data_IF_111748831052
#
_entry.id   IF_111748831052
#
_cell.length_a   1.000
_cell.length_b   1.000
_cell.length_c   1.000
_cell.angle_alpha   90.00
_cell.angle_beta   90.00
_cell.angle_gamma   90.00
#
_symmetry.space_group_name_H-M   'P 1'
#
loop_
_entity.id
_entity.type
_entity.pdbx_description
1 polymer ?
#
# COMPACT_ATOMS: atom_id res chain seq x y z
N UNK A 1 14.46 -47.83 2.32
CA UNK A 1 13.95 -46.76 1.67
C UNK A 1 13.41 -45.71 2.70
N UNK A 2 14.30 -45.02 2.77
CA UNK A 2 14.01 -43.78 3.99
C UNK A 2 12.85 -43.24 3.67
N UNK A 3 11.44 -42.93 4.13
CA UNK A 3 10.44 -41.95 4.01
C UNK A 3 10.92 -40.29 3.90
N UNK A 4 10.92 -39.78 2.55
CA UNK A 4 11.57 -38.25 2.97
C UNK A 4 10.18 -37.58 3.85
N UNK A 5 11.18 -36.97 5.02
CA UNK A 5 10.33 -36.33 5.94
C UNK A 5 9.87 -34.90 5.44
N UNK A 6 8.69 -34.97 5.17
CA UNK A 6 8.39 -33.72 4.84
C UNK A 6 8.62 -32.37 5.71
N UNK A 7 9.39 -31.58 5.65
CA UNK A 7 10.23 -30.22 5.77
C UNK A 7 8.79 -29.64 6.15
N UNK A 8 8.60 -29.14 7.86
CA UNK A 8 7.63 -28.73 7.92
C UNK A 8 7.48 -27.17 7.43
N UNK A 9 7.03 -27.09 5.93
CA UNK A 9 6.50 -26.04 5.31
C UNK A 9 6.18 -24.79 5.98
N UNK A 10 7.32 -23.55 6.37
CA UNK A 10 7.27 -22.48 7.23
C UNK A 10 7.20 -21.72 6.64
N UNK A 11 5.19 -21.94 6.37
CA UNK A 11 4.59 -20.88 5.56
C UNK A 11 3.66 -20.44 6.45
N UNK A 12 3.23 -19.51 6.88
CA UNK A 12 2.29 -18.58 7.67
C UNK A 12 0.70 -19.21 6.41
N UNK A 13 0.02 -19.57 7.24
CA UNK A 13 -1.21 -19.69 7.02
C UNK A 13 -2.10 -18.18 6.67
N UNK A 14 -3.18 -18.53 5.94
CA UNK A 14 -3.80 -17.05 5.68
C UNK A 14 -4.40 -16.49 7.03
N UNK A 15 -4.83 -16.81 8.05
CA UNK A 15 -5.18 -16.87 9.59
C UNK A 15 -3.75 -15.69 9.75
N UNK A 16 -2.56 -16.00 9.61
CA UNK A 16 -1.57 -15.94 10.36
C UNK A 16 -1.32 -14.14 9.85
N UNK A 17 -0.96 -14.29 8.56
CA UNK A 17 -0.92 -13.43 7.79
C UNK A 17 -1.88 -11.71 7.48
N UNK A 18 -3.21 -12.77 7.98
CA UNK A 18 -4.09 -11.57 8.30
C UNK A 18 -4.63 -11.39 9.65
N UNK A 19 -4.05 -12.28 10.40
CA UNK A 19 -4.00 -11.46 12.15
C UNK A 19 -2.54 -10.21 12.06
N UNK A 20 -1.33 -10.46 11.51
CA UNK A 20 -0.21 -9.79 11.42
C UNK A 20 -0.19 -8.68 10.68
N UNK A 21 -1.38 -8.55 9.28
CA UNK A 21 -1.47 -7.26 8.74
C UNK A 21 -2.12 -6.69 9.37
N UNK A 22 -3.09 -7.01 10.39
CA UNK A 22 -3.72 -5.97 11.98
C UNK A 22 -2.99 -5.70 13.03
N UNK A 23 -1.63 -5.08 12.76
CA UNK A 23 -0.61 -4.92 13.68
C UNK A 23 -0.02 -3.96 13.42
N UNK A 24 0.55 -2.94 14.53
CA UNK A 24 1.19 -1.71 14.17
C UNK A 24 2.81 -2.17 13.25
N UNK A 25 2.89 -1.39 11.82
CA UNK A 25 4.35 -1.51 11.41
C UNK A 25 5.41 -0.29 11.66
N UNK A 26 6.16 -0.18 12.26
CA UNK A 26 6.90 1.03 12.37
C UNK A 26 7.59 1.56 11.27
N UNK A 27 7.86 3.01 10.57
CA UNK A 27 8.64 3.26 8.96
C UNK A 27 9.67 3.32 9.63
N UNK A 28 11.27 3.08 9.60
CA UNK A 28 12.22 3.44 9.40
C UNK A 28 13.65 3.86 8.23
N UNK A 29 13.84 4.85 8.69
CA UNK A 29 13.88 6.09 7.39
C UNK A 29 15.04 5.15 6.45
N UNK A 30 15.71 4.04 6.85
CA UNK A 30 16.67 3.43 6.51
C UNK A 30 15.61 2.02 5.20
N UNK A 31 14.65 2.25 5.56
CA UNK A 31 13.88 0.61 5.00
C UNK A 31 12.84 1.56 4.17
N UNK A 32 13.00 1.64 2.28
CA UNK A 32 11.80 2.48 1.77
C UNK A 32 10.85 1.58 0.78
N UNK A 33 10.79 -0.17 0.79
CA UNK A 33 10.26 -0.72 0.74
C UNK A 33 8.93 -0.87 0.80
N UNK A 34 7.93 0.14 1.39
CA UNK A 34 6.98 0.32 1.80
C UNK A 34 5.92 -0.47 0.44
N UNK A 35 4.71 -1.08 0.96
CA UNK A 35 3.23 -1.16 0.66
C UNK A 35 2.45 -0.53 1.47
N UNK A 36 1.97 0.54 0.55
CA UNK A 36 0.72 1.24 1.55
C UNK A 36 -0.68 0.70 0.65
N UNK A 37 -1.76 0.52 1.52
CA UNK A 37 -3.10 0.11 1.11
C UNK A 37 -3.74 0.91 1.94
N UNK A 38 -5.34 0.97 1.86
CA UNK A 38 -6.45 1.35 2.55
C UNK A 38 -7.94 0.44 2.46
N UNK A 39 -8.14 0.51 3.76
CA UNK A 39 -9.92 0.05 3.83
C UNK A 39 -10.67 1.03 5.02
N UNK A 40 -11.24 1.86 4.97
CA UNK A 40 -11.85 2.88 5.63
C UNK A 40 -12.53 2.15 6.91
N UNK A 41 -13.22 0.93 6.82
CA UNK A 41 -13.57 0.20 7.85
C UNK A 41 -12.78 -1.15 8.35
N UNK A 42 -11.37 -0.98 8.01
CA UNK A 42 -10.17 -2.08 8.62
C UNK A 42 -10.44 -3.20 7.64
N UNK A 43 -9.14 -3.53 7.26
CA UNK A 43 -9.13 -5.01 5.99
C UNK A 43 -9.80 -5.90 6.13
N UNK A 44 -10.14 -6.27 7.43
CA UNK A 44 -11.07 -7.39 7.83
C UNK A 44 -12.05 -7.15 7.78
N UNK A 45 -12.90 -6.13 7.68
CA UNK A 45 -14.48 -5.82 6.88
C UNK A 45 -14.17 -5.39 5.87
N UNK A 46 -13.28 -5.67 4.92
CA UNK A 46 -13.43 -5.32 3.14
C UNK A 46 -13.74 -7.37 2.97
N UNK A 47 -14.21 -7.25 1.65
CA UNK A 47 -14.84 -8.30 0.79
C UNK A 47 -13.40 -9.08 0.78
N UNK A 48 -13.65 -10.57 1.20
CA UNK A 48 -13.17 -11.71 1.00
C UNK A 48 -11.93 -11.74 -0.09
N UNK A 49 -12.25 -11.22 -0.58
CA UNK A 49 -11.58 -11.44 -2.11
C UNK A 49 -10.34 -10.15 -2.34
N UNK A 50 -10.58 -8.88 -1.50
CA UNK A 50 -9.46 -7.96 -1.34
C UNK A 50 -8.44 -8.29 -0.21
N UNK A 51 -9.27 -8.81 1.08
CA UNK A 51 -8.48 -9.80 1.70
C UNK A 51 -7.14 -10.55 1.22
N UNK A 52 -8.01 -11.42 0.26
CA UNK A 52 -6.93 -12.48 -0.40
C UNK A 52 -5.99 -12.25 -1.17
N UNK A 53 -6.25 -10.99 -1.78
CA UNK A 53 -5.18 -10.29 -2.63
C UNK A 53 -4.48 -9.17 -1.99
N UNK A 54 -4.80 -9.24 -0.91
CA UNK A 54 -3.42 -8.18 0.32
C UNK A 54 -2.61 -9.50 0.59
N UNK A 55 -3.04 -10.98 1.04
CA UNK A 55 -2.55 -11.85 1.74
C UNK A 55 -1.73 -12.69 0.39
N UNK A 56 -2.04 -12.24 -0.75
CA UNK A 56 -0.81 -12.80 -1.57
C UNK A 56 0.22 -11.89 -1.75
N UNK A 57 -0.23 -10.48 -1.66
CA UNK A 57 0.90 -9.72 -1.99
C UNK A 57 1.93 -10.08 -0.71
N UNK A 58 2.06 -9.78 0.07
CA UNK A 58 2.72 -10.26 1.76
C UNK A 58 3.60 -12.28 1.33
N UNK A 59 2.92 -12.48 0.83
CA UNK A 59 3.47 -14.26 0.16
C UNK A 59 4.67 -13.96 -1.10
N UNK A 60 4.25 -12.89 -1.93
CA UNK A 60 4.66 -12.95 -3.09
C UNK A 60 6.44 -11.84 -2.86
N UNK A 61 5.88 -10.99 -2.49
CA UNK A 61 7.05 -9.83 -2.02
C UNK A 61 7.96 -10.17 -0.63
N UNK A 62 7.53 -11.08 0.22
CA UNK A 62 8.58 -11.75 1.10
C UNK A 62 8.89 -10.86 1.97
N UNK A 63 9.82 -11.20 2.77
CA UNK A 63 10.12 -10.36 3.93
C UNK A 63 10.95 -8.76 3.42
N UNK A 64 11.24 -8.81 2.17
CA UNK A 64 11.98 -7.78 1.88
C UNK A 64 10.95 -6.32 1.45
N UNK A 65 9.73 -6.57 1.98
CA UNK A 65 8.66 -5.40 1.41
C UNK A 65 7.65 -5.35 2.52
N UNK A 66 7.70 -4.27 3.32
CA UNK A 66 6.57 -4.23 4.24
C UNK A 66 4.75 -3.79 4.21
N UNK A 67 4.15 -4.81 3.85
CA UNK A 67 2.80 -4.45 3.52
C UNK A 67 2.23 -3.66 4.80
N UNK A 68 1.76 -2.54 4.55
CA UNK A 68 0.30 -2.02 5.49
C UNK A 68 -1.06 -1.93 4.72
N UNK A 69 -2.25 -2.07 5.80
CA UNK A 69 -3.42 -1.65 5.37
C UNK A 69 -3.87 -0.51 6.82
N UNK A 70 -3.90 0.47 5.52
CA UNK A 70 -4.41 1.46 6.98
C UNK A 70 -6.10 1.63 6.84
N UNK A 71 -6.37 2.23 8.59
CA UNK A 71 -7.94 2.63 8.18
C UNK A 71 -8.43 3.80 9.34
N UNK A 72 -9.68 3.71 8.92
CA UNK A 72 -10.43 5.21 9.74
C UNK A 72 -10.73 4.28 11.09
N UNK A 73 -10.84 3.11 11.42
CA UNK A 73 -11.30 2.61 12.78
C UNK A 73 -10.91 2.82 14.22
N UNK A 74 -11.38 3.60 14.83
CA UNK A 74 -11.06 4.18 16.21
C UNK A 74 -10.14 2.70 16.97
N UNK A 75 -9.25 3.40 17.63
CA UNK A 75 -8.39 2.53 18.45
C UNK A 75 -7.72 1.34 17.51
N UNK A 76 -7.71 1.27 16.01
CA UNK A 76 -6.87 0.41 15.26
C UNK A 76 -5.41 0.83 15.70
N UNK A 77 -4.70 -0.43 15.77
CA UNK A 77 -3.13 0.10 15.24
C UNK A 77 -2.94 0.65 14.17
N UNK A 78 -3.41 0.38 12.79
CA UNK A 78 -3.34 0.53 11.48
C UNK A 78 -4.47 1.75 11.02
N UNK A 79 -4.72 2.86 12.25
CA UNK A 79 -5.20 3.83 11.85
C UNK A 79 -4.59 4.99 11.24
N UNK A 80 -4.79 5.38 10.03
CA UNK A 80 -3.75 6.45 9.37
C UNK A 80 -3.23 7.35 10.42
N UNK A 81 -4.07 8.25 11.27
CA UNK A 81 -3.03 8.95 12.24
C UNK A 81 -1.56 8.39 12.88
N UNK A 82 -1.37 6.78 12.80
CA UNK A 82 -0.08 6.12 13.66
C UNK A 82 1.06 6.71 12.04
N UNK A 83 0.50 7.13 10.96
CA UNK A 83 1.79 7.33 10.05
C UNK A 83 1.32 8.43 9.07
N UNK A 84 0.23 9.08 9.25
CA UNK A 84 -0.01 10.77 8.84
C UNK A 84 0.44 11.83 9.56
N UNK A 85 1.04 12.58 9.48
CA UNK A 85 0.61 14.01 10.71
C UNK A 85 -0.63 14.51 10.03
N UNK A 86 -1.48 15.54 11.32
CA UNK A 86 -2.59 16.18 11.11
C UNK A 86 -2.63 16.86 9.86
N UNK A 87 -1.61 17.55 10.27
CA UNK A 87 -1.46 18.76 8.94
C UNK A 87 -1.45 18.72 8.01
N UNK A 88 -0.75 17.56 7.42
CA UNK A 88 -1.15 16.66 5.98
C UNK A 88 -2.07 17.13 5.28
N UNK A 89 -3.43 16.65 6.37
CA UNK A 89 -5.01 16.34 5.65
C UNK A 89 -5.26 17.59 5.80
N UNK A 90 -6.61 17.60 4.70
CA UNK A 90 -7.67 18.49 5.24
C UNK A 90 -8.31 18.24 6.78
N UNK A 91 -9.39 19.15 7.75
CA UNK A 91 -9.83 19.17 9.24
C UNK A 91 -11.21 18.09 8.28
N UNK A 92 -11.28 18.25 7.05
CA UNK A 92 -13.24 17.80 6.86
C UNK A 92 -12.88 15.62 6.55
N UNK A 93 -11.30 15.77 6.11
CA UNK A 93 -10.85 14.20 6.60
C UNK A 93 -10.99 13.39 8.09
N UNK A 94 -10.29 14.05 8.65
CA UNK A 94 -9.79 14.28 10.51
C UNK A 94 -11.73 14.13 11.10
N UNK A 95 -12.51 14.75 10.90
CA UNK A 95 -13.43 15.33 11.34
C UNK A 95 -14.64 14.67 11.27
N UNK A 96 -14.30 13.51 9.86
CA UNK A 96 -15.24 12.57 9.38
C UNK A 96 -16.49 13.36 8.93
N UNK A 97 -16.18 14.79 7.96
CA UNK A 97 -17.39 15.31 7.60
C UNK A 97 -17.75 15.44 6.13
N UNK A 98 -17.30 14.34 5.37
CA UNK A 98 -17.30 14.18 3.82
C UNK A 98 -18.34 13.46 3.90
N UNK A 99 -19.81 13.53 2.42
CA UNK A 99 -20.89 12.73 2.70
C UNK A 99 -20.50 11.79 1.23
N UNK A 100 -21.63 11.13 1.07
CA UNK A 100 -21.87 10.60 0.00
C UNK A 100 -21.14 9.09 -0.46
N UNK A 101 -21.92 8.50 -1.65
CA UNK A 101 -21.21 6.80 -1.40
C UNK A 101 -19.80 6.50 -1.48
N UNK A 102 -19.22 7.81 -2.16
CA UNK A 102 -17.65 7.61 -2.35
C UNK A 102 -16.73 8.26 -1.18
N UNK A 103 -17.06 8.47 -0.34
CA UNK A 103 -16.44 8.84 0.97
C UNK A 103 -15.24 7.96 1.75
N UNK A 104 -14.93 6.81 1.22
CA UNK A 104 -14.06 5.75 1.44
C UNK A 104 -13.02 5.96 0.14
N UNK A 105 -13.23 6.15 -0.71
CA UNK A 105 -12.50 6.20 -2.15
C UNK A 105 -11.58 7.73 -2.33
N UNK A 106 -12.48 8.79 -1.65
CA UNK A 106 -11.79 10.22 -1.35
C UNK A 106 -10.98 10.21 -0.60
N UNK A 107 -11.32 9.15 0.90
CA UNK A 107 -10.68 9.39 1.66
C UNK A 107 -9.01 8.18 1.54
N UNK A 108 -9.55 7.54 0.62
CA UNK A 108 -8.00 6.97 0.02
C UNK A 108 -7.07 7.73 -0.85
N UNK A 109 -7.90 8.39 -1.68
CA UNK A 109 -7.45 9.86 -2.09
C UNK A 109 -6.34 10.65 -2.23
N UNK A 110 -6.78 11.28 -0.62
CA UNK A 110 -6.27 12.15 0.06
C UNK A 110 -4.93 11.85 0.70
N UNK A 111 -4.99 10.21 1.31
CA UNK A 111 -3.67 9.55 2.48
C UNK A 111 -2.66 9.50 0.85
N UNK A 112 -2.90 8.53 -0.24
CA UNK A 112 -2.61 8.15 -0.72
C UNK A 112 -0.85 9.05 -1.09
N UNK A 113 -1.21 9.92 -1.06
CA UNK A 113 0.24 10.66 -1.61
C UNK A 113 0.84 11.34 -0.44
N UNK A 114 0.30 11.77 0.24
CA UNK A 114 1.08 12.21 2.00
C UNK A 114 2.01 10.66 2.09
N UNK A 115 1.40 9.73 2.32
CA UNK A 115 2.27 8.45 3.03
C UNK A 115 3.30 8.13 1.70
N UNK A 116 3.49 8.14 0.45
CA UNK A 116 4.57 8.28 -0.70
C UNK A 116 5.10 9.16 -0.58
N UNK A 117 4.90 10.50 0.03
CA UNK A 117 5.75 11.53 0.30
C UNK A 117 6.89 11.18 1.23
N UNK A 118 5.98 10.88 2.88
CA UNK A 118 6.75 11.15 3.48
C UNK A 118 7.67 9.86 3.96
N UNK A 119 7.00 8.31 3.44
CA UNK A 119 8.20 7.03 3.77
C UNK A 119 8.52 6.63 2.24
N UNK A 120 8.29 6.85 0.85
CA UNK A 120 8.36 6.43 -0.05
C UNK A 120 7.83 4.87 -0.60
N UNK A 121 7.66 4.32 -1.16
CA UNK A 121 7.05 2.64 -1.62
C UNK A 121 6.05 3.20 -2.76
N UNK A 122 4.99 1.95 -2.33
CA UNK A 122 4.36 1.55 -3.28
C UNK A 122 2.45 1.75 -2.33
N UNK A 123 1.93 2.90 -3.23
CA UNK A 123 0.44 2.75 -3.17
C UNK A 123 -0.35 1.58 -4.14
N UNK A 124 -1.16 0.47 -3.37
CA UNK A 124 -1.78 -0.03 -4.02
C UNK A 124 -2.98 -0.46 -3.77
N UNK A 125 -4.26 0.03 -4.27
CA UNK A 125 -5.55 -0.58 -4.12
C UNK A 125 -5.81 -2.36 -3.61
N UNK A 126 -6.32 -2.44 -2.65
CA UNK A 126 -6.28 -3.97 -2.06
C UNK A 126 -7.39 -4.86 -3.11
N UNK A 127 -8.32 -3.78 -4.16
CA UNK A 127 -8.97 -4.73 -5.60
C UNK A 127 -7.56 -5.33 -6.46
N UNK A 128 -6.50 -5.00 -6.28
CA UNK A 128 -5.75 -4.98 -7.14
C UNK A 128 -4.57 -6.62 -7.14
N UNK A 129 -4.75 -7.34 -8.26
CA UNK A 129 -4.01 -9.10 -8.22
C UNK A 129 -2.54 -8.65 -8.46
N UNK A 130 -1.62 -8.35 -7.64
CA UNK A 130 0.02 -8.62 -7.97
C UNK A 130 0.62 -10.04 -8.56
N UNK A 131 1.13 -10.02 -9.61
CA UNK A 131 1.09 -10.87 -10.65
C UNK A 131 2.84 -10.86 -10.63
N UNK A 132 4.01 -9.84 -10.26
CA UNK A 132 5.45 -9.94 -10.35
C UNK A 132 5.52 -9.16 -9.15
N UNK A 133 7.08 -9.27 -8.98
CA UNK A 133 7.12 -8.73 -7.63
C UNK A 133 7.21 -7.18 -8.66
N UNK A 134 7.28 -6.11 -7.33
CA UNK A 134 7.37 -4.68 -7.44
C UNK A 134 8.97 -4.19 -7.90
N UNK A 135 9.95 -4.64 -7.07
CA UNK A 135 10.97 -4.64 -7.87
C UNK A 135 11.63 -5.03 -9.66
N UNK A 136 10.86 -6.28 -9.87
CA UNK A 136 10.78 -5.99 -11.54
C UNK A 136 9.87 -4.90 -12.08
N UNK A 137 8.92 -5.03 -11.46
CA UNK A 137 7.98 -4.10 -12.31
C UNK A 137 8.18 -2.48 -12.08
N UNK A 138 8.76 -2.04 -11.52
CA UNK A 138 9.50 -0.24 -11.38
C UNK A 138 10.65 -0.26 -9.87
N UNK A 139 10.27 -0.28 -9.11
CA UNK A 139 11.27 -0.20 -7.63
C UNK A 139 12.64 -0.57 -8.06
N UNK A 140 13.25 -0.93 -8.54
CA UNK A 140 14.52 -1.69 -8.53
C UNK A 140 15.16 -0.54 -9.55
N UNK A 141 14.41 0.05 -11.02
CA UNK A 141 14.82 1.64 -11.20
C UNK A 141 14.29 2.83 -10.35
N UNK A 142 13.26 2.85 -9.62
CA UNK A 142 13.04 3.84 -8.73
C UNK A 142 14.66 4.33 -7.54
N UNK A 143 14.45 3.16 -6.90
CA UNK A 143 15.76 3.22 -5.91
C UNK A 143 16.94 3.17 -6.56
N UNK A 144 17.13 2.72 -7.68
CA UNK A 144 18.87 3.32 -8.26
C UNK A 144 19.20 4.91 -8.41
N UNK A 145 20.49 4.87 -7.67
CA UNK A 145 20.44 6.30 -7.39
C UNK A 145 21.29 7.18 -9.02
N UNK A 146 21.33 6.21 -10.02
CA UNK A 146 22.29 6.45 -11.79
C UNK A 146 20.61 7.03 -12.10
N UNK A 147 19.47 6.60 -11.74
CA UNK A 147 18.35 6.89 -12.28
C UNK A 147 17.63 8.23 -11.80
N UNK A 148 17.24 8.98 -12.77
CA UNK A 148 16.40 10.24 -12.44
C UNK A 148 14.96 10.21 -12.20
N UNK A 149 14.36 8.45 -12.17
CA UNK A 149 13.11 8.63 -11.82
C UNK A 149 12.94 8.38 -10.46
N UNK A 150 12.04 9.41 -10.62
CA UNK A 150 11.07 10.14 -8.81
C UNK A 150 9.51 9.02 -9.02
N UNK A 151 8.80 8.94 -9.84
CA UNK A 151 7.70 7.85 -9.55
C UNK A 151 7.59 7.67 -10.56
N UNK A 152 6.60 6.17 -10.50
CA UNK A 152 6.13 5.24 -11.45
C UNK A 152 4.66 4.80 -11.37
N UNK A 153 4.09 5.01 -11.97
CA UNK A 153 2.69 4.87 -12.12
C UNK A 153 1.86 4.52 -13.11
N UNK A 154 1.34 2.90 -13.98
CA UNK A 154 0.42 2.68 -14.70
C UNK A 154 -0.23 3.72 -15.56
N UNK A 155 0.17 4.47 -16.81
CA UNK A 155 -0.21 4.94 -17.64
C UNK A 155 -1.41 4.00 -18.38
N UNK A 156 -2.91 4.53 -18.25
CA UNK A 156 -3.98 4.10 -18.85
C UNK A 156 -4.66 5.28 -20.10
N UNK A 157 -4.40 4.66 -21.22
CA UNK A 157 -4.73 5.59 -22.73
C UNK A 157 -6.73 5.04 -22.80
N UNK A 158 -6.87 6.27 -23.16
CA UNK A 158 -8.37 6.84 -23.54
C UNK A 158 -8.66 7.51 -25.18
N UNK A 159 -8.21 6.34 -25.85
CA UNK A 159 -8.03 6.68 -27.57
C UNK A 159 -6.27 7.02 -27.73
N UNK A 160 -5.88 7.78 -28.42
CA UNK A 160 -5.02 8.68 -29.56
C UNK A 160 -4.51 9.71 -28.59
N UNK A 161 -5.53 10.49 -28.04
CA UNK A 161 -4.88 11.91 -27.25
C UNK A 161 -4.92 11.93 -25.63
N UNK A 162 -5.75 11.65 -25.00
CA UNK A 162 -6.15 10.90 -23.69
C UNK A 162 -5.16 10.23 -23.01
N UNK A 163 -4.54 10.28 -21.79
CA UNK A 163 -4.22 9.16 -21.27
C UNK A 163 -4.04 9.64 -19.78
N UNK A 164 -3.84 9.31 -18.78
CA UNK A 164 -3.49 9.60 -17.02
C UNK A 164 -3.17 8.59 -16.84
N UNK A 165 -2.31 9.27 -15.82
CA UNK A 165 -1.83 7.76 -14.59
C UNK A 165 -2.69 7.28 -13.52
N UNK A 166 -3.21 5.68 -13.42
CA UNK A 166 -4.00 5.41 -12.91
C UNK A 166 -3.30 5.86 -11.49
N UNK A 167 -4.40 5.86 -10.46
CA UNK A 167 -3.71 6.25 -9.02
C UNK A 167 -3.98 5.36 -8.01
N UNK A 168 -4.88 4.35 -8.35
CA UNK A 168 -5.00 2.64 -8.06
C UNK A 168 -3.37 2.14 -7.94
N UNK A 169 -2.46 2.64 -8.84
CA UNK A 169 -1.31 1.61 -8.43
C UNK A 169 0.14 3.24 -8.78
N UNK A 170 0.55 3.74 -7.45
CA UNK A 170 1.86 4.84 -7.65
C UNK A 170 2.54 4.42 -6.52
N UNK A 171 4.26 4.50 -7.18
CA UNK A 171 5.43 3.69 -6.61
C UNK A 171 6.01 5.13 -6.60
N UNK A 172 6.74 5.62 -5.26
CA UNK A 172 7.87 7.02 -5.18
C UNK A 172 8.29 6.47 -4.12
N UNK A 173 9.81 7.53 -4.51
CA UNK A 173 10.82 7.83 -3.75
C UNK A 173 10.35 8.85 -2.75
N UNK A 174 10.65 8.59 -1.60
CA UNK A 174 10.51 9.34 -0.30
C UNK A 174 11.03 10.76 -0.45
N UNK A 175 10.05 12.07 -0.04
CA UNK A 175 10.60 13.08 -0.57
C UNK A 175 10.70 13.85 -2.26
N UNK A 176 10.07 12.84 -3.09
CA UNK A 176 9.97 12.89 -4.28
C UNK A 176 8.98 14.70 -4.53
N UNK A 177 9.63 15.46 -4.97
CA UNK A 177 8.74 16.45 -5.29
C UNK A 177 7.27 16.54 -6.32
N UNK A 178 7.83 15.40 -7.18
CA UNK A 178 6.62 15.15 -8.16
C UNK A 178 5.29 14.80 -7.52
N UNK A 179 5.24 14.44 -5.94
CA UNK A 179 4.07 14.05 -5.47
C UNK A 179 4.11 15.11 -3.91
N UNK A 180 5.05 15.84 -4.26
CA UNK A 180 4.82 17.04 -2.88
C UNK A 180 3.13 17.84 -3.18
N UNK A 181 2.51 17.79 -2.05
CA UNK A 181 1.10 18.26 -1.54
C UNK A 181 1.43 19.67 -1.07
#
# INVERSE_FOLDING_TARGET
>A
MATPTKEKSNRFTDADILSDLQTYKPVTDSHTRNVWAFWDKGLSNSPEWNQRNVMSWVRRLGPTWTVRVLDLVEGSPNHVSQYIPRELLPDVFWNRTMTGPHVGQHSSDLIRLPLLYLYGGVWLDVGMLLFRSLDALCWNALEDPETPYEVAAFRVSMGPELSFLFNGFIAARRGSLCINL
#
